data_IF_395650411410
#
_entry.id   IF_395650411410
#
_cell.length_a   1.000
_cell.length_b   1.000
_cell.length_c   1.000
_cell.angle_alpha   90.00
_cell.angle_beta   90.00
_cell.angle_gamma   90.00
#
_symmetry.space_group_name_H-M   'P 1'
#
loop_
_entity.id
_entity.type
_entity.pdbx_description
1 polymer ?
#
# COMPACT_ATOMS: atom_id res chain seq x y z
N UNK A 1 -18.79 -7.22 -8.23
CA UNK A 1 -18.71 -6.14 -8.97
C UNK A 1 -18.43 -5.92 -10.48
N UNK A 2 -19.12 -5.81 -11.40
CA UNK A 2 -18.44 -5.39 -12.37
C UNK A 2 -17.25 -4.41 -12.81
N UNK A 3 -16.31 -4.60 -13.78
CA UNK A 3 -15.41 -4.05 -13.49
C UNK A 3 -14.66 -2.60 -14.20
N UNK A 4 -15.48 -1.73 -13.63
CA UNK A 4 -15.52 -0.54 -13.36
C UNK A 4 -15.72 0.35 -12.36
N UNK A 5 -15.55 -0.21 -11.05
CA UNK A 5 -16.30 0.81 -10.07
C UNK A 5 -14.83 1.63 -9.39
N UNK A 6 -15.29 3.02 -9.25
CA UNK A 6 -14.16 3.57 -8.45
C UNK A 6 -13.53 3.30 -7.22
N UNK A 7 -12.23 3.09 -6.70
CA UNK A 7 -11.90 2.85 -5.53
C UNK A 7 -12.78 3.19 -4.62
N UNK A 8 -12.75 4.45 -4.58
CA UNK A 8 -14.00 5.31 -3.35
C UNK A 8 -14.84 4.46 -3.00
N UNK A 9 -15.56 4.36 -3.84
CA UNK A 9 -17.30 3.22 -3.96
C UNK A 9 -16.70 2.40 -3.18
N UNK A 10 -15.88 1.51 -4.17
CA UNK A 10 -15.63 0.01 -3.43
C UNK A 10 -15.21 0.18 -1.95
N UNK A 11 -14.46 1.32 -1.41
CA UNK A 11 -13.82 1.18 0.02
C UNK A 11 -15.10 1.62 0.65
N UNK A 12 -16.06 2.61 0.03
CA UNK A 12 -16.92 3.04 0.87
C UNK A 12 -17.78 2.07 1.28
N UNK A 13 -18.09 0.75 0.03
CA UNK A 13 -18.94 -0.24 0.40
C UNK A 13 -17.91 -1.03 1.28
N UNK A 14 -16.89 -1.14 1.92
CA UNK A 14 -16.26 -2.42 2.00
C UNK A 14 -16.58 -1.88 3.65
N UNK A 15 -16.32 -3.54 4.46
CA UNK A 15 -16.57 -3.85 5.84
C UNK A 15 -15.16 -3.19 6.68
N UNK A 16 -14.48 -2.72 6.17
CA UNK A 16 -12.96 -2.03 6.35
C UNK A 16 -13.69 -0.29 6.83
N UNK A 17 -14.21 -0.12 5.97
CA UNK A 17 -14.96 1.49 6.32
C UNK A 17 -15.62 1.55 7.45
N UNK A 18 -16.20 0.57 7.41
CA UNK A 18 -17.74 0.50 8.52
C UNK A 18 -16.75 0.55 9.90
N UNK A 19 -15.84 -0.36 10.37
CA UNK A 19 -14.94 -0.87 10.88
C UNK A 19 -14.15 0.70 11.25
N UNK A 20 -13.76 1.22 10.62
CA UNK A 20 -12.84 2.29 10.70
C UNK A 20 -14.02 3.72 11.52
N UNK A 21 -15.09 3.39 10.90
CA UNK A 21 -15.90 4.75 11.11
C UNK A 21 -16.16 4.49 12.25
N UNK A 22 -16.44 3.24 13.34
CA UNK A 22 -16.61 2.37 14.31
C UNK A 22 -15.43 2.53 15.23
N UNK A 23 -14.76 3.10 15.08
CA UNK A 23 -13.04 3.52 15.92
C UNK A 23 -12.52 2.10 16.20
N UNK A 24 -13.08 0.99 15.49
CA UNK A 24 -12.52 -0.21 16.22
C UNK A 24 -11.09 -0.50 16.10
N UNK A 25 -10.38 -0.09 15.02
CA UNK A 25 -9.11 -0.24 13.62
C UNK A 25 -7.74 0.67 15.19
N UNK A 26 -8.04 1.73 15.16
CA UNK A 26 -7.61 2.74 16.33
C UNK A 26 -8.11 3.35 17.46
N UNK A 27 -8.40 2.59 18.09
CA UNK A 27 -9.39 3.23 19.69
C UNK A 27 -8.31 4.22 20.05
N UNK A 28 -8.49 5.34 20.48
CA UNK A 28 -8.14 6.59 21.24
C UNK A 28 -6.38 6.04 21.47
N UNK A 29 -5.98 5.96 19.86
CA UNK A 29 -4.51 5.63 20.18
C UNK A 29 -4.25 6.61 19.55
N UNK A 30 -3.19 7.61 20.19
CA UNK A 30 -2.77 8.67 19.82
C UNK A 30 -0.78 8.26 19.66
N UNK A 31 -0.58 9.11 18.99
CA UNK A 31 1.44 9.22 18.68
C UNK A 31 1.63 10.46 18.52
N UNK A 32 2.87 10.44 19.54
CA UNK A 32 3.68 11.59 20.28
C UNK A 32 4.73 12.12 18.86
N UNK A 33 4.60 12.84 18.35
CA UNK A 33 5.97 13.44 17.12
C UNK A 33 6.63 14.62 17.75
N UNK A 34 7.40 14.93 18.29
CA UNK A 34 8.13 15.88 19.18
C UNK A 34 7.42 15.91 20.04
N UNK A 35 6.79 17.24 20.24
CA UNK A 35 5.81 17.52 21.00
C UNK A 35 4.20 18.12 20.67
N UNK A 36 3.92 17.58 19.95
CA UNK A 36 2.36 17.25 19.40
C UNK A 36 2.34 15.56 19.02
N UNK A 37 0.80 15.91 20.11
CA UNK A 37 0.31 14.22 20.27
C UNK A 37 -0.42 14.31 18.69
N UNK A 38 -0.60 13.12 17.84
CA UNK A 38 -1.46 13.01 16.60
C UNK A 38 -2.24 12.05 16.80
N UNK A 39 -3.39 11.63 16.30
CA UNK A 39 -3.76 10.40 15.77
C UNK A 39 -3.67 9.64 14.89
N UNK A 40 -3.99 8.16 15.24
CA UNK A 40 -3.16 7.41 14.13
C UNK A 40 -4.17 7.64 13.19
N UNK A 41 -3.45 7.79 11.63
CA UNK A 41 -4.49 8.08 10.45
C UNK A 41 -4.18 7.32 9.44
N UNK A 42 -5.20 6.87 8.37
CA UNK A 42 -4.54 5.81 7.27
C UNK A 42 -4.48 6.76 5.96
N UNK A 43 -3.57 7.23 5.55
CA UNK A 43 -2.95 8.24 4.19
C UNK A 43 -3.51 7.68 2.90
N UNK A 44 -4.18 8.34 2.51
CA UNK A 44 -5.81 8.17 1.31
C UNK A 44 -4.74 8.80 0.10
N UNK A 45 -5.13 8.48 -1.11
CA UNK A 45 -5.57 9.34 -2.29
C UNK A 45 -6.27 10.51 -2.67
N UNK A 46 -6.06 11.22 -3.49
CA UNK A 46 -6.80 12.55 -3.87
C UNK A 46 -8.21 12.23 -3.92
N UNK A 47 -8.83 11.10 -4.16
CA UNK A 47 -9.75 10.70 -4.48
C UNK A 47 -10.58 10.05 -3.52
N UNK A 48 -10.22 9.98 -2.34
CA UNK A 48 -10.89 9.83 -1.42
C UNK A 48 -11.31 10.78 -0.83
N UNK A 49 -12.31 10.94 0.10
CA UNK A 49 -12.75 12.29 1.24
C UNK A 49 -11.89 12.22 2.41
N UNK A 50 -11.44 13.39 3.07
CA UNK A 50 -10.98 13.58 4.22
C UNK A 50 -11.98 13.24 5.17
N UNK A 51 -11.27 12.29 6.33
CA UNK A 51 -12.24 11.52 7.39
C UNK A 51 -11.27 11.86 8.85
N UNK A 52 -11.29 12.06 9.80
CA UNK A 52 -10.82 12.27 11.05
C UNK A 52 -9.80 11.09 10.93
N UNK A 53 -9.65 10.06 10.75
CA UNK A 53 -8.99 8.72 10.03
C UNK A 53 -8.55 8.22 9.16
N UNK A 54 -8.46 9.32 8.13
CA UNK A 54 -8.07 9.36 6.59
C UNK A 54 -7.94 10.80 6.15
N UNK A 55 -6.65 10.69 5.99
CA UNK A 55 -5.67 12.12 5.51
C UNK A 55 -5.22 11.52 3.99
N UNK A 56 -5.66 12.67 3.58
CA UNK A 56 -5.59 12.73 2.03
C UNK A 56 -4.13 13.95 1.51
N UNK A 57 -3.30 13.73 0.28
CA UNK A 57 -2.81 15.51 -0.34
C UNK A 57 -3.81 16.46 -0.30
N UNK A 58 -3.09 17.77 0.04
CA UNK A 58 -3.73 19.29 -0.47
C UNK A 58 -3.45 18.80 -1.88
N UNK A 59 -4.81 20.16 -2.40
CA UNK A 59 -5.26 19.80 -3.86
C UNK A 59 -5.43 21.52 -4.10
N UNK A 60 -5.51 21.70 -5.28
CA UNK A 60 -5.91 23.40 -5.64
C UNK A 60 -3.91 24.08 -5.64
N UNK A 61 -4.25 25.21 -5.64
CA UNK A 61 -2.72 26.42 -5.11
C UNK A 61 -2.01 25.80 -3.91
N UNK A 62 -1.62 25.68 -3.88
CA UNK A 62 -0.38 25.04 -2.74
C UNK A 62 0.70 25.65 -2.22
N UNK A 63 0.77 26.31 -1.18
CA UNK A 63 2.00 26.98 -1.02
C UNK A 63 2.88 25.98 -0.41
N UNK A 64 3.90 26.37 -0.26
CA UNK A 64 5.12 25.40 0.25
C UNK A 64 4.85 24.52 1.22
N UNK A 65 4.30 24.53 2.30
CA UNK A 65 4.08 24.01 3.82
C UNK A 65 2.82 23.02 2.89
N UNK A 66 1.82 23.02 2.10
CA UNK A 66 1.54 22.25 1.57
C UNK A 66 1.62 21.29 0.65
N UNK A 67 3.28 21.45 0.21
CA UNK A 67 4.18 21.17 -0.89
C UNK A 67 4.79 20.17 -0.40
N UNK A 68 5.31 20.65 0.40
CA UNK A 68 6.21 19.92 1.45
C UNK A 68 5.63 18.64 2.07
N UNK A 69 4.11 19.35 2.93
CA UNK A 69 3.22 17.60 3.39
C UNK A 69 2.93 16.66 2.38
N UNK A 70 3.11 17.23 0.83
CA UNK A 70 2.64 16.16 -0.32
C UNK A 70 3.61 15.72 -0.79
N UNK A 71 4.72 16.01 -0.68
CA UNK A 71 6.05 15.50 -0.68
C UNK A 71 6.20 13.59 0.34
N UNK A 72 6.04 14.57 1.41
CA UNK A 72 6.26 13.46 2.26
C UNK A 72 5.32 12.27 2.17
N UNK A 73 3.56 12.78 2.68
CA UNK A 73 2.59 11.54 2.52
C UNK A 73 2.75 11.31 0.73
N UNK A 74 3.61 11.22 -0.34
CA UNK A 74 3.66 10.56 -1.32
C UNK A 74 4.65 10.00 -1.07
N UNK A 75 5.87 10.28 -0.65
CA UNK A 75 7.07 9.60 0.17
C UNK A 75 6.68 8.19 0.92
N UNK A 76 6.06 8.35 1.75
CA UNK A 76 5.43 7.48 2.99
C UNK A 76 4.44 6.06 2.03
N UNK A 77 3.54 6.76 0.98
CA UNK A 77 2.73 5.70 0.08
C UNK A 77 3.77 4.82 -1.09
N UNK A 78 4.82 5.47 -1.47
CA UNK A 78 5.31 4.62 -2.22
C UNK A 78 5.95 3.79 -1.67
N UNK A 79 6.57 3.69 -0.25
CA UNK A 79 6.93 2.83 0.59
C UNK A 79 5.97 1.65 0.92
N UNK A 80 4.73 1.67 1.01
CA UNK A 80 3.34 1.22 1.13
C UNK A 80 3.14 0.05 -0.49
N UNK A 81 3.12 0.94 -1.70
CA UNK A 81 3.10 0.30 -3.01
C UNK A 81 4.22 -0.50 -3.41
N UNK A 82 5.58 0.12 -2.84
CA UNK A 82 6.87 -1.27 -2.99
C UNK A 82 6.50 -2.18 -2.34
N UNK A 83 5.72 -2.39 -0.87
CA UNK A 83 5.53 -3.21 0.27
C UNK A 83 4.72 -4.57 -0.74
N UNK A 84 3.32 -3.93 -1.35
CA UNK A 84 2.53 -4.51 -1.74
C UNK A 84 2.38 -4.88 -3.12
N UNK A 85 3.68 -4.64 -4.02
CA UNK A 85 4.06 -4.77 -4.87
C UNK A 85 5.05 -6.21 -4.75
N UNK A 86 5.89 -6.17 -3.48
CA UNK A 86 6.85 -7.15 -3.30
C UNK A 86 6.19 -8.20 -2.92
N UNK A 87 4.64 -8.00 -2.23
CA UNK A 87 3.66 -9.09 -1.86
C UNK A 87 3.46 -9.68 -3.36
N UNK A 88 2.77 -9.01 -4.37
CA UNK A 88 2.36 -9.50 -5.24
C UNK A 88 3.07 -9.99 -6.22
N UNK A 89 4.21 -9.93 -6.20
CA UNK A 89 5.77 -10.36 -6.83
C UNK A 89 5.72 -11.99 -5.71
N UNK A 90 5.76 -12.20 -4.57
CA UNK A 90 5.61 -13.62 -3.89
C UNK A 90 4.32 -14.15 -4.42
N UNK A 91 3.05 -13.60 -4.12
CA UNK A 91 1.91 -14.16 -4.44
C UNK A 91 2.66 -14.96 -6.23
N UNK A 92 2.64 -14.59 -6.87
CA UNK A 92 2.50 -14.76 -8.30
C UNK A 92 3.99 -15.94 -8.63
N UNK A 93 4.97 -15.49 -8.19
CA UNK A 93 6.15 -16.61 -8.03
C UNK A 93 5.46 -17.68 -7.37
N UNK A 94 4.68 -17.87 -5.98
CA UNK A 94 3.97 -19.23 -5.69
C UNK A 94 3.34 -19.57 -6.26
N UNK A 95 2.15 -18.37 -7.45
CA UNK A 95 1.25 -19.43 -8.68
C UNK A 95 2.02 -19.96 -9.49
N UNK A 96 3.03 -19.53 -10.10
CA UNK A 96 4.01 -19.97 -10.93
C UNK A 96 4.50 -21.29 -10.89
N UNK A 97 4.73 -21.42 -9.61
CA UNK A 97 5.42 -22.81 -8.64
C UNK A 97 4.38 -23.78 -8.54
N UNK A 98 3.49 -23.32 -8.58
CA UNK A 98 1.82 -24.73 -8.60
C UNK A 98 1.63 -24.41 -9.97
N UNK A 99 1.27 -24.07 -10.72
CA UNK A 99 1.88 -24.17 -12.41
C UNK A 99 2.56 -25.33 -13.30
N UNK A 100 3.62 -24.96 -11.95
CA UNK A 100 5.40 -26.08 -12.71
C UNK A 100 5.04 -27.15 -12.16
N UNK A 101 4.03 -27.78 -10.91
CA UNK A 101 3.72 -28.39 -10.42
C UNK A 101 3.01 -29.51 -11.00
N UNK A 102 2.37 -29.31 -12.10
CA UNK A 102 1.89 -30.28 -13.24
C UNK A 102 2.64 -30.58 -14.06
N UNK A 103 3.97 -30.22 -14.78
CA UNK A 103 4.33 -30.25 -15.60
C UNK A 103 5.92 -30.43 -15.39
N UNK A 104 6.61 -31.78 -15.13
CA UNK A 104 7.34 -31.99 -15.41
C UNK A 104 8.77 -31.54 -14.46
N UNK A 105 9.34 -32.17 -13.24
CA UNK A 105 10.63 -31.91 -12.51
C UNK A 105 11.11 -33.23 -12.49
N UNK A 106 12.34 -33.45 -13.31
CA UNK A 106 13.48 -33.40 -12.76
C UNK A 106 14.50 -32.46 -13.82
N UNK A 107 14.28 -31.21 -13.86
CA UNK A 107 15.68 -30.45 -14.53
C UNK A 107 15.57 -29.04 -13.57
N UNK A 108 15.53 -29.69 -12.18
CA UNK A 108 16.16 -28.47 -11.11
C UNK A 108 17.79 -29.49 -10.69
N UNK A 109 18.70 -28.56 -11.50
CA UNK A 109 20.15 -28.66 -11.41
C UNK A 109 20.47 -27.99 -12.59
N UNK A 110 20.78 -26.67 -13.05
CA UNK A 110 21.72 -25.71 -14.05
C UNK A 110 21.64 -24.25 -13.31
N UNK A 111 20.64 -23.79 -13.25
CA UNK A 111 20.72 -22.39 -13.43
C UNK A 111 21.18 -21.57 -12.00
N UNK A 112 21.91 -22.45 -11.42
CA UNK A 112 22.25 -21.71 -10.56
C UNK A 112 24.09 -21.87 -10.07
N UNK A 113 24.61 -21.98 -11.89
CA UNK A 113 25.98 -21.11 -11.69
C UNK A 113 26.51 -20.72 -12.91
N UNK A 114 26.53 -19.56 -12.76
CA UNK A 114 26.76 -18.57 -14.10
C UNK A 114 26.59 -17.14 -13.61
N UNK A 115 27.22 -16.93 -12.13
CA UNK A 115 28.01 -15.45 -11.93
C UNK A 115 29.56 -15.74 -11.34
N UNK A 116 30.05 -15.84 -12.29
CA UNK A 116 31.72 -15.24 -12.34
C UNK A 116 32.41 -15.22 -13.50
N UNK A 117 33.05 -14.53 -13.93
CA UNK A 117 33.85 -14.09 -15.37
C UNK A 117 33.98 -13.28 -15.85
N UNK A 118 34.16 -12.00 -15.64
CA UNK A 118 35.17 -11.29 -16.39
C UNK A 118 35.95 -10.27 -15.47
N UNK A 119 36.99 -10.51 -15.82
CA UNK A 119 38.15 -9.58 -15.86
C UNK A 119 38.30 -7.88 -16.83
#
# INVERSE_FOLDING_TARGET
WPGKVHDARVFRNSGLFRRLQEGIYFPDQEITVGDVEMPIVILGNPAYPLMPWLMKPYTGALDSDKELFNYRLSKCRMLVECAFGRLKGHWRSLLTHSDLSEINIPIVIVRARGIRLWQ
#
